data_IF_888874219326
#
_entry.id   IF_888874219326
#
_cell.length_a   1.000
_cell.length_b   1.000
_cell.length_c   1.000
_cell.angle_alpha   90.00
_cell.angle_beta   90.00
_cell.angle_gamma   90.00
#
_symmetry.space_group_name_H-M   'P 1'
#
loop_
_entity.id
_entity.type
_entity.pdbx_description
1 polymer ?
#
# COMPACT_ATOMS: atom_id res chain seq x y z
N UNK A 1 -5.78 5.67 12.96
CA UNK A 1 -5.27 4.67 11.91
C UNK A 1 -4.28 5.26 11.30
N UNK A 2 -2.84 5.00 11.26
CA UNK A 2 -2.40 5.42 10.50
C UNK A 2 -2.49 4.20 9.14
N UNK A 3 -1.77 4.60 7.80
CA UNK A 3 -1.50 3.72 7.27
C UNK A 3 -0.67 4.45 5.47
N UNK A 4 0.19 3.24 5.62
CA UNK A 4 1.21 3.77 3.98
C UNK A 4 0.43 2.97 2.56
N UNK A 5 0.37 3.81 1.61
CA UNK A 5 -0.16 2.99 0.25
C UNK A 5 1.12 2.52 -0.59
N UNK A 6 1.14 1.89 -1.39
CA UNK A 6 2.40 2.03 -2.06
C UNK A 6 1.62 1.53 -3.33
N UNK A 7 1.79 2.25 -4.65
CA UNK A 7 1.11 2.31 -6.10
C UNK A 7 1.87 1.94 -7.32
N UNK A 8 1.61 0.73 -7.68
CA UNK A 8 2.77 -0.07 -8.46
C UNK A 8 2.02 0.04 -9.68
N UNK A 9 2.58 -0.59 -10.93
CA UNK A 9 2.39 -0.54 -12.61
C UNK A 9 2.16 0.94 -13.16
N UNK A 10 1.17 1.36 -12.96
CA UNK A 10 0.92 2.39 -14.29
C UNK A 10 -0.02 3.24 -13.92
N UNK A 11 0.00 4.45 -14.62
CA UNK A 11 -1.13 5.64 -14.21
C UNK A 11 -2.24 5.24 -13.79
N UNK A 12 -2.91 4.80 -14.05
CA UNK A 12 -4.62 3.93 -13.34
C UNK A 12 -4.08 3.46 -12.04
N UNK A 13 -3.19 2.85 -11.52
CA UNK A 13 -2.94 2.49 -10.28
C UNK A 13 -2.84 3.75 -9.29
N UNK A 14 -2.27 4.24 -10.02
CA UNK A 14 -2.16 5.89 -9.63
C UNK A 14 -3.66 6.41 -8.96
N UNK A 15 -3.99 6.90 -9.94
CA UNK A 15 -5.53 7.41 -9.80
C UNK A 15 -6.35 6.68 -9.11
N UNK A 16 -6.52 5.21 -8.57
CA UNK A 16 -6.94 4.51 -8.23
C UNK A 16 -6.58 4.59 -6.84
N UNK A 17 -5.55 4.60 -6.74
CA UNK A 17 -5.01 4.96 -5.20
C UNK A 17 -5.21 6.17 -4.66
N UNK A 18 -4.95 7.35 -5.51
CA UNK A 18 -5.34 8.56 -4.65
C UNK A 18 -6.79 8.61 -4.81
N UNK A 19 -7.96 8.11 -5.46
CA UNK A 19 -9.39 8.16 -5.14
C UNK A 19 -9.43 7.18 -3.69
N UNK A 20 -8.74 6.08 -3.54
CA UNK A 20 -9.08 5.07 -2.50
C UNK A 20 -8.48 6.04 -0.98
N UNK A 21 -7.73 6.64 -1.19
CA UNK A 21 -6.95 7.40 -0.34
C UNK A 21 -7.84 8.77 0.20
N UNK A 22 -8.66 9.49 -0.50
CA UNK A 22 -9.45 10.54 -0.48
C UNK A 22 -10.50 9.86 0.60
N UNK A 23 -11.00 8.00 0.04
CA UNK A 23 -12.39 7.82 0.64
C UNK A 23 -11.60 7.73 2.12
N UNK A 24 -10.40 7.01 2.46
CA UNK A 24 -9.99 6.43 3.48
C UNK A 24 -9.86 7.91 5.12
N UNK A 25 -9.32 9.13 4.22
CA UNK A 25 -9.03 9.81 4.76
C UNK A 25 -10.00 10.53 5.17
N UNK A 26 -11.31 11.07 4.21
CA UNK A 26 -12.34 11.84 4.63
C UNK A 26 -13.56 11.25 4.97
N UNK A 27 -13.26 9.58 4.70
CA UNK A 27 -14.83 9.01 5.16
C UNK A 27 -14.61 8.05 6.52
N UNK A 28 -13.07 7.75 6.63
CA UNK A 28 -12.88 6.99 8.35
C UNK A 28 -12.15 7.83 9.21
N UNK A 29 -11.59 8.87 8.70
CA UNK A 29 -10.53 9.42 9.29
C UNK A 29 -9.16 8.58 9.65
N UNK A 30 -8.73 8.13 8.60
CA UNK A 30 -7.41 7.65 8.60
C UNK A 30 -6.55 8.68 8.07
N UNK A 31 -4.90 8.48 8.55
CA UNK A 31 -3.85 9.20 8.37
C UNK A 31 -3.40 8.62 7.29
N UNK A 32 -3.01 9.33 6.17
CA UNK A 32 -1.93 8.80 5.65
C UNK A 32 -0.33 9.06 6.16
N UNK A 33 0.40 7.94 6.22
CA UNK A 33 2.09 8.60 5.98
C UNK A 33 2.67 7.54 5.10
N UNK A 34 3.86 8.58 5.17
CA UNK A 34 4.93 8.48 4.10
C UNK A 34 5.82 6.88 4.62
N UNK A 35 6.05 6.75 6.24
CA UNK A 35 6.46 5.91 6.99
C UNK A 35 6.08 4.79 6.93
N UNK A 36 6.28 3.73 6.80
CA UNK A 36 5.74 2.14 6.88
C UNK A 36 6.10 2.02 8.27
N UNK A 37 6.80 1.90 9.20
CA UNK A 37 7.03 1.93 10.40
C UNK A 37 5.86 3.16 11.54
N UNK A 38 5.69 3.57 10.94
CA UNK A 38 4.75 4.79 11.72
C UNK A 38 3.16 3.57 11.16
N UNK A 39 2.78 2.72 10.05
CA UNK A 39 1.73 2.55 9.77
C UNK A 39 1.34 1.14 10.80
N UNK A 40 -0.25 1.51 10.57
CA UNK A 40 -1.15 0.21 11.17
C UNK A 40 -1.39 -0.40 10.07
N UNK A 41 -1.77 -0.01 8.60
CA UNK A 41 -1.88 -0.96 7.57
C UNK A 41 -1.08 -0.61 6.30
N UNK A 42 -0.82 -1.67 5.28
CA UNK A 42 0.10 -1.21 4.35
C UNK A 42 -1.07 -1.61 3.38
N UNK A 43 -1.65 -0.59 2.33
CA UNK A 43 -2.01 -0.96 1.07
C UNK A 43 -1.22 -1.08 -0.09
N UNK A 44 -1.39 -2.12 -1.03
CA UNK A 44 -0.63 -2.27 -2.53
C UNK A 44 -1.63 -2.49 -3.30
N UNK A 45 -1.34 -1.54 -3.72
CA UNK A 45 -2.54 -1.50 -5.63
C UNK A 45 -0.81 -1.82 -6.24
N UNK A 46 -1.44 -2.94 -7.43
CA UNK A 46 -0.53 -3.43 -8.54
C UNK A 46 -1.29 -3.97 -9.60
N UNK A 47 -0.82 -4.02 -11.03
CA UNK A 47 -0.57 -4.63 -11.89
C UNK A 47 -1.05 -6.31 -11.95
N UNK A 48 -2.04 -7.17 -12.30
CA UNK A 48 -1.71 -8.14 -12.14
C UNK A 48 -1.60 -8.66 -13.93
N UNK A 49 -1.11 -7.89 -14.80
CA UNK A 49 -1.26 -8.82 -15.97
C UNK A 49 0.21 -8.16 -16.93
N UNK A 50 0.76 -7.21 -16.56
CA UNK A 50 2.08 -6.87 -16.61
C UNK A 50 3.22 -7.48 -16.44
N UNK A 51 4.39 -8.00 -17.13
CA UNK A 51 4.77 -9.42 -16.55
C UNK A 51 6.13 -8.50 -15.53
N UNK A 52 6.37 -7.33 -16.23
CA UNK A 52 7.80 -6.45 -15.33
C UNK A 52 7.04 -6.37 -13.69
N UNK A 53 6.27 -5.07 -13.84
CA UNK A 53 5.30 -5.09 -12.88
C UNK A 53 4.39 -6.20 -11.87
N UNK A 54 3.96 -7.29 -12.19
CA UNK A 54 3.96 -8.82 -11.81
C UNK A 54 5.39 -8.93 -10.33
N UNK A 55 6.63 -8.82 -11.23
CA UNK A 55 7.88 -9.01 -10.18
C UNK A 55 8.12 -8.32 -9.15
N UNK A 56 7.90 -6.93 -9.47
CA UNK A 56 8.14 -5.88 -8.58
C UNK A 56 7.01 -6.07 -7.55
N UNK A 57 5.69 -6.03 -8.26
CA UNK A 57 4.59 -6.69 -6.67
C UNK A 57 4.81 -7.70 -6.30
N UNK A 58 6.00 -8.64 -6.52
CA UNK A 58 5.87 -9.67 -5.80
C UNK A 58 6.94 -9.75 -4.43
N UNK A 59 8.44 -8.51 -5.22
CA UNK A 59 9.22 -8.57 -4.33
C UNK A 59 8.92 -7.49 -3.26
N UNK A 60 8.41 -6.23 -4.01
CA UNK A 60 7.22 -5.31 -2.71
C UNK A 60 6.18 -6.18 -1.69
N UNK A 61 5.92 -7.12 -2.01
CA UNK A 61 4.15 -7.80 -1.23
C UNK A 61 5.30 -8.78 -0.19
N UNK A 62 6.90 -9.58 -0.63
CA UNK A 62 7.27 -9.92 0.29
C UNK A 62 8.40 -9.09 1.51
N UNK A 63 9.01 -8.00 0.64
CA UNK A 63 9.21 -7.21 1.83
C UNK A 63 8.27 -5.99 3.12
N UNK A 64 7.41 -5.64 2.67
CA UNK A 64 6.09 -5.58 3.34
C UNK A 64 5.51 -6.78 4.44
N UNK A 65 5.75 -7.60 3.78
CA UNK A 65 5.33 -8.84 4.83
C UNK A 65 6.45 -9.45 5.60
N UNK A 66 7.80 -9.35 5.48
CA UNK A 66 9.37 -9.26 6.20
C UNK A 66 8.76 -8.15 7.50
N UNK A 67 8.78 -6.81 6.59
CA UNK A 67 8.65 -5.91 7.76
C UNK A 67 7.24 -5.78 8.60
N UNK A 68 6.24 -6.44 8.18
CA UNK A 68 5.13 -7.12 8.67
C UNK A 68 5.43 -7.92 10.33
N UNK A 69 6.28 -8.73 9.80
CA UNK A 69 6.95 -9.96 11.38
C UNK A 69 7.48 -9.13 12.23
N UNK A 70 8.22 -7.73 12.08
CA UNK A 70 8.65 -7.04 12.44
C UNK A 70 7.96 -6.37 13.19
N UNK A 71 6.80 -5.60 13.21
CA UNK A 71 6.51 -3.88 13.32
C UNK A 71 5.39 -4.48 13.43
N UNK A 72 4.33 -4.90 12.34
CA UNK A 72 2.93 -4.45 12.29
C UNK A 72 1.97 -5.39 12.80
N UNK A 73 1.42 -4.99 14.00
CA UNK A 73 0.16 -5.73 14.58
C UNK A 73 -0.82 -6.85 13.40
N UNK A 74 -1.16 -8.02 13.37
CA UNK A 74 -1.94 -8.66 12.66
C UNK A 74 -3.80 -8.08 13.17
N UNK A 75 -4.00 -7.39 12.50
CA UNK A 75 -5.83 -7.66 12.68
C UNK A 75 -6.22 -8.57 13.03
#
# INVERSE_FOLDING_TARGET
MNFAFISLGCSKNLVDSENLTGILVNRKGFQLTNDIEEADMVLINTCGFIGDAKKESIETILEVAEYKQQNLKKL
#
